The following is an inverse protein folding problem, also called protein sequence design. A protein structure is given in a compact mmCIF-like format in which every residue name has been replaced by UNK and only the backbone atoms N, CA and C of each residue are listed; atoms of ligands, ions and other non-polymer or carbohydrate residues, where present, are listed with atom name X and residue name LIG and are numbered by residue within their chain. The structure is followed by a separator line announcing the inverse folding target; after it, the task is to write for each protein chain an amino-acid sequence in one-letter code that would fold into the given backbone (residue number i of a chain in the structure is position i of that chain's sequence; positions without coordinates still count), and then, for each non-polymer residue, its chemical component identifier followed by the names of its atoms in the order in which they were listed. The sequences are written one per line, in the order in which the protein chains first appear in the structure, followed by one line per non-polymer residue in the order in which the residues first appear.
data_IF_850847194890
#
_entry.id   IF_850847194890
#
_cell.length_a   1.000
_cell.length_b   1.000
_cell.length_c   1.000
_cell.angle_alpha   90.00
_cell.angle_beta   90.00
_cell.angle_gamma   90.00
#
_symmetry.space_group_name_H-M   'P 1'
#
loop_
_entity.id
_entity.type
_entity.pdbx_description
1 polymer ?
#
# COMPACT_ATOMS: atom_id res chain seq x y z
N UNK A 1 8.02 9.46 -18.03
CA UNK A 1 7.03 9.60 -16.88
C UNK A 1 5.52 9.33 -17.92
N UNK A 2 4.69 8.76 -16.66
CA UNK A 2 3.62 7.70 -17.62
C UNK A 2 2.63 9.16 -17.63
N UNK A 3 2.21 9.65 -18.94
CA UNK A 3 1.19 10.77 -19.28
C UNK A 3 -0.75 10.32 -18.56
N UNK A 4 -1.29 11.09 -17.76
CA UNK A 4 -2.47 10.74 -17.48
C UNK A 4 -3.14 11.60 -18.64
N UNK A 5 -4.50 11.12 -18.96
CA UNK A 5 -5.34 12.01 -20.03
C UNK A 5 -5.86 12.96 -19.17
N UNK A 6 -6.28 13.36 -18.06
CA UNK A 6 -6.76 14.30 -17.16
C UNK A 6 -6.20 14.42 -15.85
N UNK A 7 -6.16 15.69 -15.32
CA UNK A 7 -6.06 15.91 -13.36
C UNK A 7 -6.73 14.89 -12.56
N UNK A 8 -7.83 14.53 -13.34
CA UNK A 8 -9.24 13.17 -12.29
C UNK A 8 -8.35 11.82 -12.73
N UNK A 9 -7.70 11.44 -13.73
CA UNK A 9 -7.39 10.26 -13.71
C UNK A 9 -5.94 10.24 -13.15
N UNK A 10 -5.06 10.97 -12.89
CA UNK A 10 -3.94 11.11 -12.20
C UNK A 10 -4.56 11.36 -10.63
N UNK A 11 -5.29 11.65 -10.26
CA UNK A 11 -6.29 11.49 -8.93
C UNK A 11 -6.21 10.40 -8.14
N UNK A 12 -6.77 10.00 -9.04
CA UNK A 12 -7.55 8.68 -8.66
C UNK A 12 -6.45 7.61 -8.85
N UNK A 13 -5.18 7.50 -9.76
CA UNK A 13 -4.05 6.79 -9.54
C UNK A 13 -3.09 7.12 -8.39
N UNK A 14 -3.06 8.48 -8.12
CA UNK A 14 -2.08 8.80 -7.01
C UNK A 14 -2.96 8.55 -5.40
N UNK A 15 -4.32 8.40 -5.61
CA UNK A 15 -4.72 8.11 -4.04
C UNK A 15 -4.71 6.71 -4.38
N UNK A 16 -5.27 5.68 -5.00
CA UNK A 16 -5.10 4.44 -5.08
C UNK A 16 -3.42 4.05 -4.38
N UNK A 17 -2.94 4.37 -6.03
CA UNK A 17 -1.07 4.09 -5.58
C UNK A 17 -0.49 4.09 -4.59
N UNK A 18 -0.58 4.91 -3.66
CA UNK A 18 -0.34 5.75 -2.49
C UNK A 18 -0.82 5.29 -1.45
N UNK A 19 -2.03 4.72 -1.31
CA UNK A 19 -2.48 4.00 -0.45
C UNK A 19 -2.07 2.84 -0.35
N UNK A 20 -1.90 1.68 -1.58
CA UNK A 20 -1.04 0.46 -1.42
C UNK A 20 0.19 0.47 -1.41
N UNK A 21 0.94 1.65 -1.95
CA UNK A 21 2.06 1.56 -1.49
C UNK A 21 2.43 1.81 -0.18
N UNK A 22 1.89 2.61 0.94
CA UNK A 22 1.75 3.03 2.03
C UNK A 22 1.83 1.79 3.19
N UNK A 23 0.76 1.05 2.22
CA UNK A 23 0.44 -0.02 3.21
C UNK A 23 1.26 -1.24 3.10
N UNK A 24 1.96 -1.47 1.90
CA UNK A 24 3.24 -2.57 1.92
C UNK A 24 4.66 -1.66 1.90
N UNK A 25 4.78 -0.54 1.81
CA UNK A 25 6.68 -0.34 1.75
C UNK A 25 6.73 -0.01 3.14
N UNK A 26 7.74 -0.66 4.25
CA UNK A 26 7.95 -0.51 5.34
C UNK A 26 8.70 0.95 5.64
N UNK A 27 8.22 1.54 6.29
CA UNK A 27 9.06 3.06 6.94
C UNK A 27 10.46 2.70 7.01
N UNK A 28 11.30 3.81 6.49
CA UNK A 28 12.60 3.59 6.96
C UNK A 28 13.17 3.53 8.38
N UNK A 29 12.47 4.16 9.36
CA UNK A 29 12.85 3.70 10.42
C UNK A 29 12.41 2.09 10.95
N UNK A 30 11.74 1.26 10.26
CA UNK A 30 12.04 -0.65 10.58
C UNK A 30 12.96 -0.95 10.12
N UNK A 31 13.98 -1.06 11.06
CA UNK A 31 15.60 -1.34 11.16
C UNK A 31 15.83 -2.96 11.18
N UNK A 32 14.95 -3.49 11.70
CA UNK A 32 15.41 -5.30 11.90
C UNK A 32 13.99 -6.07 10.77
N UNK A 33 14.77 -6.91 10.71
CA UNK A 33 14.18 -7.92 9.88
C UNK A 33 12.84 -8.53 10.37
N UNK A 34 12.85 -8.73 12.17
CA UNK A 34 11.78 -8.63 12.43
C UNK A 34 10.62 -7.73 12.07
N UNK A 35 10.70 -6.65 12.40
CA UNK A 35 10.01 -5.25 12.13
C UNK A 35 9.30 -5.26 10.42
N UNK A 36 9.86 -5.26 9.75
CA UNK A 36 9.81 -5.85 8.58
C UNK A 36 8.48 -7.09 8.57
N UNK A 37 9.31 -8.07 9.01
CA UNK A 37 8.11 -9.46 8.74
C UNK A 37 7.27 -9.21 9.68
N UNK A 38 6.76 -8.59 10.95
CA UNK A 38 5.34 -7.97 11.32
C UNK A 38 4.74 -7.06 10.48
N UNK A 39 5.88 -6.46 10.04
CA UNK A 39 4.78 -4.99 8.65
C UNK A 39 4.04 -6.31 7.73
N UNK A 40 4.73 -7.13 7.28
CA UNK A 40 4.14 -7.44 6.19
C UNK A 40 3.02 -8.36 6.25
N UNK A 41 3.06 -9.29 7.95
CA UNK A 41 1.56 -9.70 8.12
C UNK A 41 0.83 -8.87 8.31
N UNK A 42 0.75 -7.45 8.83
CA UNK A 42 -0.44 -6.73 9.18
C UNK A 42 -0.73 -6.26 7.83
N UNK A 43 -0.09 -5.99 6.90
CA UNK A 43 0.02 -5.22 5.68
C UNK A 43 -1.03 -6.26 4.75
N UNK A 44 -0.48 -7.52 4.74
CA UNK A 44 -1.31 -8.37 4.19
C UNK A 44 -3.03 -8.70 4.84
N UNK A 45 -2.72 -8.67 6.12
CA UNK A 45 -4.46 -8.65 6.77
C UNK A 45 -4.83 -7.40 6.81
N UNK A 46 -4.47 -6.55 6.39
CA UNK A 46 -5.26 -5.14 5.89
C UNK A 46 -5.67 -5.54 4.38
N UNK A 47 -4.91 -5.66 3.34
CA UNK A 47 -5.03 -6.53 2.74
C UNK A 47 -6.57 -7.22 2.11
N UNK A 48 -5.92 -7.98 3.14
CA UNK A 48 -7.75 -9.07 2.91
C UNK A 48 -8.86 -8.72 3.02
N UNK A 49 -8.85 -7.39 4.13
CA UNK A 49 -10.09 -7.15 4.69
C UNK A 49 -10.40 -5.99 3.71
N UNK A 50 -9.85 -4.80 3.10
CA UNK A 50 -9.83 -4.25 2.21
C UNK A 50 -10.66 -5.01 0.80
N UNK A 51 -9.77 -5.83 0.58
CA UNK A 51 -10.24 -6.58 -1.04
C UNK A 51 -11.69 -7.87 -0.42
N UNK A 52 -12.45 -7.77 0.98
CA UNK A 52 -13.24 -8.56 1.06
C UNK A 52 -13.25 -9.57 1.01
N UNK A 53 -11.63 -10.39 1.39
CA UNK A 53 -11.45 -11.80 1.09
C UNK A 53 -11.22 -12.13 2.46
N UNK A 54 -11.43 -11.36 3.50
CA UNK A 54 -11.54 -11.74 4.88
C UNK A 54 -12.81 -12.58 4.93
N UNK A 55 -12.74 -13.97 5.71
CA UNK A 55 -14.17 -14.74 6.08
C UNK A 55 -14.57 -13.98 6.97
#
# INVERSE_FOLDING_TARGET
MQRFRSAGALQRFVSVFSAVRNLFVPTRSKKTAIDVHLHRLRAIAHWRNAAGIAA
#
